data_IF_368628743354
#
_entry.id   IF_368628743354
#
_cell.length_a   1.000
_cell.length_b   1.000
_cell.length_c   1.000
_cell.angle_alpha   90.00
_cell.angle_beta   90.00
_cell.angle_gamma   90.00
#
_symmetry.space_group_name_H-M   'P 1'
#
loop_
_entity.id
_entity.type
_entity.pdbx_description
1 polymer ?
#
# COMPACT_ATOMS: atom_id res chain seq x y z
N UNK A 1 2.81 -27.06 -3.14
CA UNK A 1 3.54 -26.14 -2.57
C UNK A 1 5.02 -25.56 -3.54
N UNK A 2 5.58 -26.43 -3.37
CA UNK A 2 6.97 -26.05 -4.37
C UNK A 2 7.06 -25.92 -5.68
N UNK A 3 6.32 -26.33 -6.27
CA UNK A 3 6.29 -26.19 -7.70
C UNK A 3 5.58 -24.98 -8.14
N UNK A 4 4.11 -24.60 -7.10
CA UNK A 4 3.35 -23.09 -6.89
C UNK A 4 4.54 -21.99 -6.84
N UNK A 5 5.16 -22.06 -6.29
CA UNK A 5 6.22 -21.39 -5.60
C UNK A 5 7.53 -20.80 -6.71
N UNK A 6 8.22 -21.91 -7.55
CA UNK A 6 9.01 -22.25 -8.33
C UNK A 6 8.23 -21.09 -9.18
N UNK A 7 7.14 -21.52 -9.96
CA UNK A 7 6.18 -20.90 -11.09
C UNK A 7 5.88 -19.30 -10.89
N UNK A 8 6.16 -18.90 -9.52
CA UNK A 8 5.40 -17.57 -9.15
C UNK A 8 6.72 -16.87 -9.22
N UNK A 9 7.70 -17.93 -8.68
CA UNK A 9 9.50 -16.54 -8.49
C UNK A 9 10.29 -16.85 -10.31
N UNK A 10 9.78 -17.36 -11.23
CA UNK A 10 9.78 -17.52 -12.90
C UNK A 10 8.70 -16.27 -13.41
N UNK A 11 7.56 -16.18 -13.18
CA UNK A 11 6.44 -14.79 -13.50
C UNK A 11 7.26 -13.95 -12.87
N UNK A 12 7.96 -13.59 -11.47
CA UNK A 12 8.23 -12.60 -11.03
C UNK A 12 9.60 -12.34 -11.57
N UNK A 13 10.49 -12.95 -11.91
CA UNK A 13 11.99 -12.63 -12.76
C UNK A 13 11.50 -11.53 -14.28
N UNK A 14 10.16 -12.38 -15.03
CA UNK A 14 10.33 -11.48 -15.91
C UNK A 14 9.21 -10.58 -15.93
N UNK A 15 8.54 -10.15 -14.84
CA UNK A 15 7.79 -9.51 -14.41
C UNK A 15 7.46 -7.86 -13.89
N UNK A 16 8.37 -8.37 -12.88
CA UNK A 16 9.08 -7.46 -11.80
C UNK A 16 9.03 -5.75 -12.17
N UNK A 17 9.91 -5.68 -13.17
CA UNK A 17 10.01 -4.56 -13.68
C UNK A 17 9.17 -3.77 -14.11
N UNK A 18 8.34 -4.37 -14.59
CA UNK A 18 7.23 -3.41 -15.09
C UNK A 18 5.69 -3.45 -14.55
N UNK A 19 5.64 -4.59 -13.51
CA UNK A 19 5.08 -4.59 -12.61
C UNK A 19 5.04 -3.38 -11.63
N UNK A 20 6.44 -2.97 -11.05
CA UNK A 20 6.89 -2.21 -9.80
C UNK A 20 6.51 -0.49 -10.70
N UNK A 21 6.82 -0.37 -12.02
CA UNK A 21 6.51 0.98 -12.57
C UNK A 21 4.74 1.37 -12.38
N UNK A 22 4.07 -0.12 -12.66
CA UNK A 22 2.47 0.10 -13.23
C UNK A 22 1.88 0.13 -11.46
N UNK A 23 2.68 -0.63 -10.58
CA UNK A 23 2.25 -0.55 -8.88
C UNK A 23 2.68 0.95 -8.40
N UNK A 24 3.91 1.49 -8.52
CA UNK A 24 4.47 3.09 -8.37
C UNK A 24 2.93 3.69 -8.74
N UNK A 25 2.54 3.78 -10.16
CA UNK A 25 2.22 4.97 -10.24
C UNK A 25 0.04 4.72 -10.02
N UNK A 26 0.04 3.40 -9.63
CA UNK A 26 -0.96 3.44 -8.75
C UNK A 26 -0.89 3.77 -7.05
N UNK A 27 -0.19 3.80 -6.54
CA UNK A 27 0.63 3.99 -5.39
C UNK A 27 0.23 5.51 -5.22
N UNK A 28 1.28 6.05 -6.44
CA UNK A 28 1.47 7.53 -6.34
C UNK A 28 -0.36 8.45 -6.93
N UNK A 29 -1.32 7.58 -7.31
CA UNK A 29 -2.38 7.81 -7.77
C UNK A 29 -3.35 8.09 -6.78
N UNK A 30 -3.37 7.00 -5.78
CA UNK A 30 -3.71 6.59 -4.45
C UNK A 30 -3.33 7.69 -3.15
N UNK A 31 -1.91 8.21 -3.13
CA UNK A 31 -1.77 8.93 -2.19
C UNK A 31 -2.35 10.57 -2.37
N UNK A 32 -1.98 11.04 -4.39
CA UNK A 32 -2.31 12.30 -4.34
C UNK A 32 -3.69 12.48 -4.15
N UNK A 33 -4.53 11.03 -4.30
CA UNK A 33 -6.15 11.35 -4.04
C UNK A 33 -6.97 11.45 -2.52
N UNK A 34 -5.63 10.86 -1.79
CA UNK A 34 -5.48 11.24 -0.14
C UNK A 34 -5.51 12.40 0.25
N UNK A 35 -4.27 12.83 -0.25
CA UNK A 35 -3.61 14.42 0.33
C UNK A 35 -4.12 15.72 -0.24
N UNK A 36 -4.83 15.26 -1.56
CA UNK A 36 -6.15 16.45 -2.18
C UNK A 36 -7.40 16.53 -1.52
N UNK A 37 -7.50 15.51 -0.79
CA UNK A 37 -9.21 15.35 -0.52
C UNK A 37 -8.90 15.79 1.04
N UNK A 38 -7.98 15.63 1.82
CA UNK A 38 -7.79 15.40 3.95
C UNK A 38 -6.58 16.39 3.96
N UNK A 39 -7.18 16.80 5.32
CA UNK A 39 -5.91 17.57 6.30
C UNK A 39 -5.38 17.35 6.71
N UNK A 40 -4.66 17.33 7.10
CA UNK A 40 -3.87 16.14 8.71
C UNK A 40 -3.39 14.85 8.49
N UNK A 41 -2.78 14.34 7.14
CA UNK A 41 -2.40 13.18 6.83
C UNK A 41 -0.69 13.34 6.89
N UNK A 42 -0.57 12.16 7.45
CA UNK A 42 1.07 12.03 7.23
C UNK A 42 1.57 10.63 6.52
N UNK A 43 2.89 10.61 5.66
CA UNK A 43 2.92 9.64 5.56
C UNK A 43 4.55 8.79 6.46
N UNK A 44 4.04 7.64 6.43
CA UNK A 44 4.96 6.68 7.66
C UNK A 44 6.03 6.53 6.47
N UNK A 45 7.62 6.51 6.83
CA UNK A 45 8.71 6.10 6.24
C UNK A 45 8.86 6.81 5.07
N UNK A 46 10.23 6.38 4.47
CA UNK A 46 10.69 7.28 2.86
C UNK A 46 9.49 7.06 1.91
N UNK A 47 9.40 7.91 1.32
CA UNK A 47 9.25 7.99 -0.04
C UNK A 47 10.35 7.77 -1.15
N UNK A 48 11.49 7.76 -1.17
CA UNK A 48 12.52 7.76 -2.14
C UNK A 48 12.79 6.23 -2.12
N UNK A 49 12.83 5.59 -0.54
CA UNK A 49 13.35 4.24 -0.15
C UNK A 49 12.40 3.51 0.42
N UNK A 50 11.17 3.01 -0.96
CA UNK A 50 9.97 1.85 -0.37
C UNK A 50 9.60 1.18 -1.67
N UNK A 51 8.96 -0.25 -1.63
CA UNK A 51 8.48 -1.03 -2.22
C UNK A 51 7.52 0.11 -2.71
N UNK A 52 7.31 -0.36 -4.32
CA UNK A 52 6.52 0.33 -5.16
C UNK A 52 4.88 0.55 -4.91
N UNK A 53 4.95 -0.69 -4.01
CA UNK A 53 2.92 -1.03 -4.30
C UNK A 53 2.65 -0.55 -2.76
N UNK A 54 3.90 -0.06 -1.31
CA UNK A 54 3.65 0.34 -0.46
C UNK A 54 3.50 1.95 -0.14
N UNK A 55 2.02 2.19 0.51
CA UNK A 55 1.68 2.86 1.23
C UNK A 55 1.38 3.28 2.02
N UNK A 56 2.27 3.71 3.47
CA UNK A 56 1.65 3.62 4.82
C UNK A 56 1.40 5.19 5.39
N UNK A 57 0.33 5.71 5.69
CA UNK A 57 -0.22 6.87 5.80
C UNK A 57 -1.30 6.74 7.58
N UNK A 58 -0.95 8.02 7.81
CA UNK A 58 -1.29 8.39 9.42
C UNK A 58 -2.22 9.54 9.06
N UNK A 59 -3.93 9.58 10.03
CA UNK A 59 -4.70 10.53 9.59
C UNK A 59 -4.77 10.96 11.11
N UNK A 60 -4.58 12.17 10.93
CA UNK A 60 -4.50 12.95 12.63
C UNK A 60 -6.03 13.11 12.94
N UNK A 61 -6.44 13.24 14.33
CA UNK A 61 -7.63 13.27 14.63
C UNK A 61 -8.18 12.27 14.66
N UNK A 62 -7.98 10.96 14.17
CA UNK A 62 -9.10 9.61 13.80
C UNK A 62 -8.34 8.76 14.53
N UNK A 63 -9.40 8.24 15.17
CA UNK A 63 -8.79 7.08 15.48
C UNK A 63 -9.19 5.87 14.57
N UNK A 64 -8.32 5.05 14.43
CA UNK A 64 -8.18 4.04 13.37
C UNK A 64 -8.75 2.82 13.37
N UNK A 65 -9.59 2.70 14.55
CA UNK A 65 -10.83 1.25 14.03
C UNK A 65 -11.47 2.32 13.87
N UNK A 66 -12.32 3.30 14.03
CA UNK A 66 -13.52 3.89 13.51
C UNK A 66 -13.26 4.52 11.72
N UNK A 67 -12.02 4.96 11.61
CA UNK A 67 -11.71 4.83 10.39
C UNK A 67 -11.58 3.28 9.11
N UNK A 68 -11.22 2.10 10.07
CA UNK A 68 -11.34 1.01 9.17
C UNK A 68 -12.64 0.34 9.35
N UNK A 69 -13.74 0.83 10.24
CA UNK A 69 -15.22 0.45 10.12
C UNK A 69 -16.00 1.23 8.64
N UNK A 70 -15.32 2.35 8.75
CA UNK A 70 -15.77 3.23 7.51
C UNK A 70 -15.48 3.10 6.50
N UNK A 71 -14.33 2.19 6.08
CA UNK A 71 -14.00 1.75 4.84
C UNK A 71 -14.13 -0.12 4.79
N UNK A 72 -15.57 -0.55 4.53
CA UNK A 72 -16.10 -1.91 4.76
C UNK A 72 -16.25 -2.32 3.08
N UNK A 73 -15.53 -1.83 2.16
CA UNK A 73 -15.36 -2.43 0.69
C UNK A 73 -13.67 -2.50 0.46
N UNK A 74 -12.81 -2.02 1.13
CA UNK A 74 -11.34 -2.25 0.63
C UNK A 74 -10.37 -2.91 2.10
N UNK A 75 -10.14 -3.89 2.06
CA UNK A 75 -9.38 -4.24 2.54
C UNK A 75 -7.80 -3.72 2.83
N UNK A 76 -7.99 -3.36 4.05
CA UNK A 76 -6.36 -2.20 4.71
C UNK A 76 -6.03 -3.14 5.94
N UNK A 77 -4.97 -2.59 6.41
CA UNK A 77 -4.29 -2.74 8.00
C UNK A 77 -3.83 -1.74 8.55
N UNK A 78 -4.37 -1.83 9.48
CA UNK A 78 -3.70 -0.71 10.35
C UNK A 78 -2.54 -0.53 11.41
N UNK A 79 -1.99 -1.72 11.36
CA UNK A 79 -0.57 -2.08 12.21
C UNK A 79 -0.35 -3.46 11.42
N UNK A 80 1.14 -3.47 11.03
CA UNK A 80 1.39 -4.30 10.55
C UNK A 80 2.00 -5.27 11.34
N UNK A 81 1.68 -6.22 12.24
CA UNK A 81 1.95 -7.34 12.66
C UNK A 81 0.96 -8.41 13.44
N UNK A 82 0.00 -8.77 12.72
CA UNK A 82 -0.77 -9.95 13.76
C UNK A 82 -1.34 -8.96 15.09
N UNK A 83 -2.87 -8.64 14.83
CA UNK A 83 -3.86 -8.61 15.80
C UNK A 83 -4.98 -9.42 15.32
#
# INVERSE_FOLDING_TARGET
GIVGFGKAAELCQNEMAEESKRLGGLRERLKEGIFKGLEEVYINGSMAYRLPNNLNVSFACVEGESLLMGINDVAVSSGSACT
#
